data_IF_180796765656
#
_entry.id   IF_180796765656
#
_cell.length_a   1.000
_cell.length_b   1.000
_cell.length_c   1.000
_cell.angle_alpha   90.00
_cell.angle_beta   90.00
_cell.angle_gamma   90.00
#
_symmetry.space_group_name_H-M   'P 1'
#
loop_
_entity.id
_entity.type
_entity.pdbx_description
1 polymer ?
#
# COMPACT_ATOMS: atom_id res chain seq x y z
N UNK A 1 -21.38 -12.24 -16.19
CA UNK A 1 -21.29 -12.88 -14.85
C UNK A 1 -20.11 -12.00 -14.11
N UNK A 2 -20.68 -11.78 -12.94
CA UNK A 2 -20.90 -10.75 -12.04
C UNK A 2 -20.97 -10.90 -10.91
N UNK A 3 -21.07 -11.94 -10.31
CA UNK A 3 -22.21 -12.02 -8.69
C UNK A 3 -21.08 -12.77 -7.90
N UNK A 4 -19.59 -12.80 -8.48
CA UNK A 4 -18.22 -13.57 -7.35
C UNK A 4 -17.34 -13.01 -7.27
N UNK A 5 -17.41 -11.38 -7.73
CA UNK A 5 -15.73 -10.79 -7.10
C UNK A 5 -15.57 -10.02 -5.87
N UNK A 6 -16.55 -10.41 -4.75
CA UNK A 6 -16.47 -9.83 -3.52
C UNK A 6 -15.63 -10.68 -2.74
N UNK A 7 -16.03 -11.92 -2.77
CA UNK A 7 -15.08 -13.10 -2.26
C UNK A 7 -13.71 -12.93 -1.69
N UNK A 8 -13.46 -13.06 -2.96
CA UNK A 8 -11.66 -13.00 -3.57
C UNK A 8 -11.06 -12.08 -2.47
N UNK A 9 -11.53 -10.54 -2.78
CA UNK A 9 -10.96 -9.37 -2.31
C UNK A 9 -11.31 -9.31 -1.01
N UNK A 10 -12.43 -9.88 -0.34
CA UNK A 10 -12.53 -9.87 1.33
C UNK A 10 -11.82 -11.07 1.86
N UNK A 11 -11.86 -12.38 1.58
CA UNK A 11 -10.29 -13.09 2.17
C UNK A 11 -9.28 -12.55 1.91
N UNK A 12 -8.60 -11.86 1.04
CA UNK A 12 -7.55 -11.60 0.48
C UNK A 12 -7.08 -10.21 1.59
N UNK A 13 -8.35 -9.28 2.05
CA UNK A 13 -8.09 -8.36 3.15
C UNK A 13 -8.35 -8.86 4.43
N UNK A 14 -9.34 -9.63 4.81
CA UNK A 14 -9.09 -11.10 6.43
C UNK A 14 -7.80 -11.44 6.72
N UNK A 15 -7.28 -12.04 5.44
CA UNK A 15 -5.95 -12.39 5.22
C UNK A 15 -4.97 -11.40 5.64
N UNK A 16 -4.35 -10.42 5.33
CA UNK A 16 -4.02 -9.06 5.41
C UNK A 16 -4.22 -8.91 7.10
N UNK A 17 -5.08 -8.70 7.32
CA UNK A 17 -5.61 -8.10 8.47
C UNK A 17 -5.50 -9.20 9.75
N UNK A 18 -5.25 -10.38 9.31
CA UNK A 18 -5.23 -11.68 10.45
C UNK A 18 -3.27 -11.48 10.29
N UNK A 19 -2.45 -11.02 10.01
CA UNK A 19 -1.44 -11.38 8.99
C UNK A 19 -0.87 -10.34 10.51
N UNK A 20 -1.47 -8.37 10.04
CA UNK A 20 -1.62 -7.66 10.94
C UNK A 20 -1.42 -8.31 12.36
N UNK A 21 -2.36 -8.70 12.91
CA UNK A 21 -3.08 -9.32 14.01
C UNK A 21 -1.69 -10.37 14.53
N UNK A 22 -1.63 -11.10 13.73
CA UNK A 22 -0.47 -12.29 14.32
C UNK A 22 1.00 -11.26 14.39
N UNK A 23 0.85 -10.41 13.80
CA UNK A 23 2.27 -9.52 14.10
C UNK A 23 2.29 -8.49 15.56
N UNK A 24 1.48 -8.15 15.65
CA UNK A 24 1.13 -7.65 16.89
C UNK A 24 0.94 -8.51 18.17
N UNK A 25 0.19 -9.35 17.85
CA UNK A 25 0.47 -10.78 19.00
C UNK A 25 2.35 -10.74 19.39
N UNK A 26 2.92 -11.47 18.37
CA UNK A 26 4.46 -11.46 18.83
C UNK A 26 5.04 -10.46 19.41
N UNK A 27 4.52 -9.32 19.06
CA UNK A 27 5.23 -8.15 19.81
C UNK A 27 4.98 -8.34 21.61
N UNK A 28 3.71 -8.38 21.67
CA UNK A 28 3.55 -8.51 23.33
C UNK A 28 4.39 -9.59 23.56
N UNK A 29 5.18 -10.60 23.06
CA UNK A 29 5.82 -11.58 23.55
C UNK A 29 7.25 -11.00 23.62
N UNK A 30 7.71 -10.37 22.81
CA UNK A 30 9.02 -9.56 22.45
C UNK A 30 9.42 -8.74 23.63
N UNK A 31 9.96 -9.28 24.58
CA UNK A 31 10.24 -8.37 25.76
C UNK A 31 11.36 -7.59 25.78
N UNK A 32 12.09 -7.79 24.81
CA UNK A 32 13.11 -6.91 24.59
C UNK A 32 13.28 -5.90 22.94
N UNK A 33 12.58 -4.88 22.74
CA UNK A 33 12.96 -4.22 21.03
C UNK A 33 13.97 -4.41 20.78
N UNK A 34 14.23 -5.56 19.95
CA UNK A 34 15.76 -5.63 19.57
C UNK A 34 15.84 -4.58 17.93
N UNK A 35 16.31 -3.48 18.77
CA UNK A 35 16.26 -2.46 17.54
C UNK A 35 16.36 -3.03 15.75
N UNK A 36 17.97 -3.66 16.12
CA UNK A 36 17.89 -4.35 14.65
C UNK A 36 17.44 -4.92 13.96
N UNK A 37 16.31 -6.12 14.44
CA UNK A 37 15.06 -6.70 14.37
C UNK A 37 14.15 -5.51 13.75
N UNK A 38 13.55 -4.85 14.84
CA UNK A 38 12.84 -4.01 13.93
C UNK A 38 13.45 -2.85 12.88
N UNK A 39 14.21 -2.65 12.46
CA UNK A 39 14.24 -1.73 11.23
C UNK A 39 14.94 -2.69 10.39
N UNK A 40 15.37 -4.12 10.25
CA UNK A 40 15.23 -5.30 9.64
C UNK A 40 13.23 -4.99 8.88
N UNK A 41 12.65 -5.30 9.63
CA UNK A 41 11.48 -5.63 9.64
C UNK A 41 10.78 -4.27 8.93
N UNK A 42 11.08 -3.32 9.70
CA UNK A 42 10.54 -1.57 8.75
C UNK A 42 11.55 -1.65 7.81
N UNK A 43 12.53 -1.51 7.11
CA UNK A 43 12.83 -2.28 5.91
C UNK A 43 12.64 -2.79 4.89
N UNK A 44 12.14 -4.27 5.20
CA UNK A 44 11.18 -4.99 4.52
C UNK A 44 9.68 -4.57 4.34
N UNK A 45 9.11 -4.34 5.10
CA UNK A 45 7.78 -3.72 5.15
C UNK A 45 7.47 -2.82 4.13
N UNK A 46 8.64 -1.63 4.26
CA UNK A 46 8.95 -0.66 3.30
C UNK A 46 8.92 -1.02 2.16
N UNK A 47 10.11 -1.50 1.72
CA UNK A 47 10.49 -2.31 0.02
C UNK A 47 9.54 -2.68 -0.58
N UNK A 48 8.78 -3.77 0.68
CA UNK A 48 7.56 -4.72 -0.22
C UNK A 48 6.77 -3.23 -1.17
N UNK A 49 6.34 -2.71 0.08
CA UNK A 49 5.58 -1.42 -0.01
C UNK A 49 5.86 -0.95 -1.17
N UNK A 50 7.29 -0.30 -1.37
CA UNK A 50 7.77 0.20 -2.50
C UNK A 50 7.49 -0.47 -4.04
N UNK A 51 7.59 -1.79 -3.87
CA UNK A 51 7.79 -3.01 -5.28
C UNK A 51 6.56 -3.08 -5.97
N UNK A 52 5.12 -2.93 -5.06
CA UNK A 52 3.48 -3.12 -5.37
C UNK A 52 3.34 -1.82 -5.73
N UNK A 53 3.79 -0.73 -5.08
CA UNK A 53 3.17 0.48 -5.51
C UNK A 53 4.20 0.89 -7.13
N UNK A 54 4.78 0.36 -7.45
CA UNK A 54 5.76 1.16 -8.54
C UNK A 54 5.64 0.44 -9.07
N UNK A 55 5.63 -1.45 -9.13
CA UNK A 55 5.85 -2.37 -10.18
C UNK A 55 4.93 -2.86 -10.62
N UNK A 56 3.39 -2.81 -9.45
CA UNK A 56 2.41 -3.87 -9.46
C UNK A 56 1.09 -2.55 -9.64
N UNK A 57 0.87 -1.47 -8.65
CA UNK A 57 -0.15 -0.39 -8.65
C UNK A 57 -0.16 0.34 -10.10
N UNK A 58 1.25 0.63 -10.21
CA UNK A 58 1.74 1.82 -11.35
C UNK A 58 1.70 1.72 -12.38
N UNK A 59 2.19 0.42 -12.88
CA UNK A 59 2.00 -0.77 -14.23
C UNK A 59 0.31 -0.96 -14.59
N UNK A 60 -0.63 -1.02 -13.51
CA UNK A 60 -2.04 -1.66 -14.10
C UNK A 60 -2.28 -0.34 -14.22
N UNK A 61 -2.31 0.54 -13.31
CA UNK A 61 -2.76 2.13 -13.33
C UNK A 61 -2.77 2.47 -15.15
N UNK A 62 -1.45 2.39 -14.99
CA UNK A 62 -1.10 3.12 -16.74
C UNK A 62 -1.70 2.25 -17.88
N UNK A 63 -1.68 0.85 -17.75
CA UNK A 63 -2.41 -0.28 -18.76
C UNK A 63 -3.47 0.42 -18.67
N UNK A 64 -4.58 0.36 -17.42
CA UNK A 64 -6.28 0.65 -18.04
C UNK A 64 -6.35 1.93 -18.35
N UNK A 65 -5.33 3.05 -18.25
CA UNK A 65 -5.57 4.42 -18.62
C UNK A 65 -5.15 4.35 -19.96
N UNK A 66 -4.24 4.04 -20.30
CA UNK A 66 -3.46 4.30 -21.82
C UNK A 66 -4.67 3.33 -22.54
N UNK A 67 -5.53 2.25 -22.36
CA UNK A 67 -5.99 1.91 -22.93
C UNK A 67 -7.68 2.80 -23.36
N UNK A 68 -8.09 3.22 -22.31
CA UNK A 68 -9.48 4.02 -22.37
C UNK A 68 -8.87 5.58 -22.98
N UNK A 69 -7.44 6.06 -22.84
CA UNK A 69 -6.95 7.19 -23.10
C UNK A 69 -6.31 7.86 -23.89
N UNK A 70 -6.16 6.72 -24.74
CA UNK A 70 -5.14 6.36 -25.26
C UNK A 70 -3.43 6.34 -24.81
N UNK A 71 -2.22 6.19 -25.25
CA UNK A 71 -1.14 5.95 -24.83
C UNK A 71 -0.29 7.21 -24.35
N UNK A 72 -0.33 8.63 -24.74
CA UNK A 72 0.04 9.58 -24.20
C UNK A 72 -0.33 10.31 -23.14
N UNK A 73 -2.08 10.38 -23.37
CA UNK A 73 -2.78 11.15 -22.07
C UNK A 73 -3.08 9.79 -20.95
N UNK A 74 -2.93 8.81 -21.16
CA UNK A 74 -3.24 7.91 -20.18
C UNK A 74 -2.02 7.92 -19.19
N UNK A 75 -0.34 7.77 -20.03
CA UNK A 75 0.20 7.58 -19.43
C UNK A 75 0.52 9.55 -18.17
N UNK A 76 0.13 10.49 -18.80
CA UNK A 76 0.59 11.75 -18.32
C UNK A 76 -0.36 11.79 -17.04
N UNK A 77 -2.00 11.17 -17.50
CA UNK A 77 -2.96 10.76 -16.37
C UNK A 77 -2.62 10.16 -14.83
N UNK A 78 -1.60 9.01 -15.12
CA UNK A 78 -0.98 7.72 -14.22
C UNK A 78 -0.04 8.63 -13.31
N UNK A 79 0.96 9.27 -14.22
CA UNK A 79 2.23 9.90 -13.04
C UNK A 79 1.11 11.11 -12.00
N UNK A 80 0.60 11.83 -12.85
CA UNK A 80 -0.61 13.02 -12.24
C UNK A 80 -1.29 12.66 -11.50
N UNK A 81 -1.77 10.98 -11.70
CA UNK A 81 -2.42 10.80 -10.45
C UNK A 81 -2.04 10.25 -9.34
N UNK A 82 -0.50 9.78 -9.67
CA UNK A 82 0.24 8.90 -8.70
C UNK A 82 0.82 10.14 -7.71
N UNK A 83 1.22 10.89 -8.19
CA UNK A 83 2.00 12.60 -7.30
C UNK A 83 0.76 13.18 -6.92
N UNK A 84 -0.10 13.40 -7.05
CA UNK A 84 -1.52 13.49 -6.86
C UNK A 84 -1.62 13.03 -5.22
N UNK A 85 -1.48 11.67 -5.06
CA UNK A 85 -1.89 10.88 -4.21
C UNK A 85 -0.95 11.06 -2.93
N UNK A 86 0.26 10.98 -3.29
CA UNK A 86 1.70 11.45 -2.33
C UNK A 86 1.39 12.64 -1.90
N UNK A 87 0.88 13.83 -2.32
CA UNK A 87 0.10 15.31 -2.06
C UNK A 87 -0.42 14.76 -1.67
N UNK A 88 -2.01 14.46 -1.74
CA UNK A 88 -2.89 13.95 -0.41
C UNK A 88 -2.34 13.38 0.52
N UNK A 89 -1.58 12.72 0.76
CA UNK A 89 -1.45 11.75 1.86
C UNK A 89 -0.58 12.99 2.74
N UNK A 90 0.59 13.64 1.77
CA UNK A 90 1.43 14.60 3.10
C UNK A 90 0.42 15.52 3.48
N UNK A 91 -0.85 16.20 2.80
CA UNK A 91 -1.59 17.15 3.20
C UNK A 91 -2.30 16.82 4.43
N UNK A 92 -2.67 15.00 4.49
CA UNK A 92 -3.75 14.24 5.30
C UNK A 92 -2.61 14.22 7.06
N UNK A 93 -1.23 13.76 6.31
CA UNK A 93 -0.32 13.86 7.69
C UNK A 93 -0.03 15.07 8.39
N UNK A 94 -0.18 16.18 7.46
CA UNK A 94 -0.23 17.56 8.49
C UNK A 94 -1.19 18.06 8.76
N UNK A 95 -2.57 17.19 8.73
CA UNK A 95 -3.78 17.49 9.38
C UNK A 95 -4.17 16.48 10.41
N UNK A 96 -3.21 15.45 10.36
CA UNK A 96 -3.57 14.49 11.37
C UNK A 96 -2.69 15.01 12.76
N UNK A 97 -3.50 15.24 13.73
CA UNK A 97 -2.96 15.83 15.28
C UNK A 97 -1.23 14.82 15.47
N UNK A 98 -0.12 15.25 15.88
CA UNK A 98 0.77 14.16 16.66
C UNK A 98 0.30 14.19 18.06
N UNK A 99 -0.28 13.36 18.31
CA UNK A 99 -0.66 12.75 19.87
C UNK A 99 0.76 12.13 20.34
N UNK A 100 1.96 13.28 20.48
CA UNK A 100 2.81 12.28 20.97
C UNK A 100 2.71 12.35 22.78
#
# INVERSE_FOLDING_TARGET
MQTHQILVPLLLTLGAGLATGIGSAIAFFARRTNKRLLSFSLGLSGGVMIYVSFVELFHEANLSLTAEWGPRLGSVVTVVSFFAGILLIGIIDRLVPSVE
#
